data_IF_635393971998
#
_entry.id   IF_635393971998
#
_cell.length_a   1.000
_cell.length_b   1.000
_cell.length_c   1.000
_cell.angle_alpha   90.00
_cell.angle_beta   90.00
_cell.angle_gamma   90.00
#
_symmetry.space_group_name_H-M   'P 1'
#
loop_
_entity.id
_entity.type
_entity.pdbx_description
1 polymer ?
#
# COMPACT_ATOMS: atom_id res chain seq x y z
N UNK A 1 -43.56 24.65 -9.89
CA UNK A 1 -44.91 24.07 -10.16
C UNK A 1 -45.45 23.93 -11.59
N UNK A 2 -45.15 22.52 -12.09
CA UNK A 2 -45.14 21.71 -13.25
C UNK A 2 -46.51 22.27 -13.73
N UNK A 3 -47.23 22.52 -14.34
CA UNK A 3 -48.98 22.62 -14.92
C UNK A 3 -48.70 21.72 -15.61
N UNK A 4 -49.40 20.37 -15.22
CA UNK A 4 -49.47 18.88 -16.15
C UNK A 4 -51.10 19.56 -17.05
N UNK A 5 -50.57 19.72 -17.92
CA UNK A 5 -51.10 19.92 -19.38
C UNK A 5 -51.53 18.53 -19.86
N UNK A 6 -53.06 18.20 -19.27
CA UNK A 6 -53.36 17.07 -19.78
C UNK A 6 -53.25 17.17 -21.25
N UNK A 7 -52.03 15.53 -21.43
CA UNK A 7 -51.73 15.67 -22.92
C UNK A 7 -52.99 15.04 -23.65
N UNK A 8 -53.47 16.31 -24.94
CA UNK A 8 -54.47 15.91 -25.72
C UNK A 8 -54.05 14.89 -26.40
N UNK A 9 -55.31 13.99 -26.84
CA UNK A 9 -54.86 12.78 -27.32
C UNK A 9 -54.42 13.25 -28.58
N UNK A 10 -53.12 12.36 -28.92
CA UNK A 10 -52.76 12.23 -30.58
C UNK A 10 -53.92 11.93 -31.48
N UNK A 11 -53.38 12.69 -32.85
CA UNK A 11 -54.58 12.21 -33.96
C UNK A 11 -54.47 10.08 -34.10
N UNK A 12 -53.45 9.94 -33.80
CA UNK A 12 -53.50 8.53 -34.12
C UNK A 12 -54.18 7.83 -32.85
N UNK A 13 -53.75 8.54 -31.27
CA UNK A 13 -55.21 8.04 -30.44
C UNK A 13 -56.45 8.15 -30.45
N UNK A 14 -56.77 8.96 -30.94
CA UNK A 14 -58.63 9.44 -31.62
C UNK A 14 -58.55 8.28 -32.53
N UNK A 15 -57.94 8.15 -33.38
CA UNK A 15 -58.17 7.12 -34.84
C UNK A 15 -58.50 5.61 -33.92
N UNK A 16 -57.30 5.28 -33.22
CA UNK A 16 -57.81 3.91 -32.88
C UNK A 16 -59.19 3.88 -31.65
N UNK A 17 -59.16 4.71 -31.33
CA UNK A 17 -60.65 5.11 -30.43
C UNK A 17 -61.67 4.67 -31.19
N UNK A 18 -61.83 5.80 -32.61
CA UNK A 18 -63.06 4.95 -33.69
C UNK A 18 -62.87 3.79 -34.02
N UNK A 19 -62.25 3.29 -34.41
CA UNK A 19 -61.98 2.07 -34.84
C UNK A 19 -62.31 1.24 -34.44
N UNK A 20 -61.78 1.26 -32.82
CA UNK A 20 -62.79 0.24 -31.31
C UNK A 20 -64.25 0.66 -31.60
N UNK A 21 -64.64 1.25 -31.63
CA UNK A 21 -66.04 1.86 -31.78
C UNK A 21 -66.67 1.13 -32.66
N UNK A 22 -66.12 0.90 -34.11
CA UNK A 22 -67.04 0.10 -35.19
C UNK A 22 -66.37 -1.09 -35.26
N UNK A 23 -65.04 -1.63 -34.63
CA UNK A 23 -65.24 -3.19 -34.43
C UNK A 23 -66.23 -3.25 -33.27
N UNK A 24 -66.97 -3.07 -32.27
CA UNK A 24 -67.82 -3.08 -31.28
C UNK A 24 -69.59 -2.88 -31.74
N UNK A 25 -69.39 -2.28 -32.63
CA UNK A 25 -70.44 -1.83 -33.69
C UNK A 25 -70.69 -3.14 -34.77
N UNK A 26 -69.95 -3.42 -35.29
CA UNK A 26 -69.28 -4.68 -35.88
C UNK A 26 -70.02 -6.04 -35.45
N UNK A 27 -69.25 -6.47 -34.23
CA UNK A 27 -69.72 -7.56 -33.90
C UNK A 27 -71.27 -7.22 -32.64
N UNK A 28 -71.84 -6.25 -33.13
CA UNK A 28 -72.98 -5.57 -32.71
C UNK A 28 -74.69 -6.39 -33.75
N UNK A 29 -73.68 -6.01 -35.39
CA UNK A 29 -74.20 -6.64 -36.32
C UNK A 29 -74.20 -7.54 -37.06
N UNK A 30 -73.06 -8.29 -36.58
CA UNK A 30 -72.62 -9.78 -36.82
C UNK A 30 -73.83 -10.76 -35.88
N UNK A 31 -74.10 -10.33 -34.35
CA UNK A 31 -75.14 -10.95 -33.52
C UNK A 31 -76.34 -10.76 -33.78
N UNK A 32 -76.85 -9.76 -34.52
CA UNK A 32 -78.18 -9.13 -35.17
C UNK A 32 -78.43 -10.34 -36.55
N UNK A 33 -77.57 -10.45 -37.54
CA UNK A 33 -77.01 -11.39 -38.48
C UNK A 33 -77.70 -12.67 -38.01
N UNK A 34 -77.06 -13.12 -36.88
CA UNK A 34 -77.55 -15.00 -36.37
C UNK A 34 -78.38 -14.89 -36.25
N UNK A 35 -79.33 -13.84 -35.57
CA UNK A 35 -80.50 -14.33 -34.77
C UNK A 35 -81.76 -13.63 -35.93
N UNK A 36 -81.33 -13.04 -37.38
CA UNK A 36 -82.21 -12.89 -38.55
C UNK A 36 -82.09 -14.26 -39.10
N UNK A 37 -80.88 -14.78 -39.63
CA UNK A 37 -80.79 -15.68 -39.73
C UNK A 37 -81.14 -16.99 -39.40
N UNK A 38 -81.58 -17.11 -37.78
CA UNK A 38 -82.12 -18.14 -37.19
C UNK A 38 -83.99 -18.13 -37.66
N UNK A 39 -84.22 -16.65 -37.30
CA UNK A 39 -85.79 -16.37 -37.72
C UNK A 39 -86.02 -16.99 -39.78
N UNK A 40 -85.45 -16.85 -40.16
CA UNK A 40 -85.40 -17.46 -41.36
C UNK A 40 -85.93 -18.68 -41.96
N UNK A 41 -84.48 -19.69 -41.28
CA UNK A 41 -84.73 -21.14 -40.87
C UNK A 41 -86.05 -21.12 -40.44
N UNK A 42 -86.27 -21.25 -39.14
CA UNK A 42 -87.25 -21.41 -39.04
C UNK A 42 -88.80 -21.01 -39.16
N UNK A 43 -88.56 -19.81 -39.92
CA UNK A 43 -89.65 -19.89 -40.76
C UNK A 43 -90.38 -20.68 -42.17
N UNK A 44 -88.51 -21.26 -42.56
CA UNK A 44 -88.85 -21.70 -43.81
C UNK A 44 -89.38 -23.65 -42.74
N UNK A 45 -89.52 -24.09 -41.53
CA UNK A 45 -89.23 -25.58 -41.67
C UNK A 45 -90.60 -24.83 -41.08
N UNK A 46 -91.24 -24.10 -40.58
CA UNK A 46 -92.77 -23.94 -40.59
C UNK A 46 -93.52 -23.60 -41.60
N UNK A 47 -93.16 -23.29 -42.93
CA UNK A 47 -93.40 -22.59 -43.91
C UNK A 47 -94.45 -21.87 -44.38
N UNK A 48 -93.83 -21.01 -43.17
CA UNK A 48 -94.38 -19.25 -43.01
C UNK A 48 -93.45 -18.29 -44.37
N UNK A 49 -94.07 -18.48 -45.48
CA UNK A 49 -93.13 -17.73 -46.21
C UNK A 49 -93.00 -16.15 -45.76
N UNK A 50 -94.11 -15.14 -45.62
CA UNK A 50 -94.31 -14.02 -45.61
C UNK A 50 -93.07 -13.91 -44.47
N UNK A 51 -92.71 -14.67 -43.02
CA UNK A 51 -92.16 -14.59 -42.46
C UNK A 51 -90.71 -14.27 -43.22
N UNK A 52 -90.18 -15.69 -43.64
CA UNK A 52 -89.31 -15.72 -44.65
C UNK A 52 -88.37 -15.03 -45.45
N UNK A 53 -89.80 -13.89 -46.01
CA UNK A 53 -89.19 -12.89 -46.52
C UNK A 53 -88.68 -11.76 -46.55
N UNK A 54 -89.44 -11.48 -45.13
CA UNK A 54 -88.81 -10.19 -44.20
C UNK A 54 -87.69 -10.44 -43.68
N UNK A 55 -87.46 -12.01 -43.30
CA UNK A 55 -86.19 -12.24 -42.73
C UNK A 55 -84.90 -12.28 -43.76
N UNK A 56 -85.52 -12.83 -44.94
CA UNK A 56 -84.34 -12.71 -45.76
C UNK A 56 -84.00 -10.78 -46.08
N UNK A 57 -84.80 -10.41 -46.28
CA UNK A 57 -84.89 -8.74 -46.92
C UNK A 57 -83.36 -7.52 -45.31
N UNK A 58 -84.12 -8.83 -44.05
CA UNK A 58 -83.31 -8.43 -42.78
C UNK A 58 -81.99 -9.02 -42.84
N UNK A 59 -81.61 -10.05 -43.41
CA UNK A 59 -80.25 -11.05 -43.39
C UNK A 59 -79.62 -10.07 -44.56
N UNK A 60 -79.94 -9.89 -45.34
CA UNK A 60 -79.15 -8.91 -46.55
C UNK A 60 -78.84 -7.44 -46.32
N UNK A 61 -79.92 -6.95 -45.89
CA UNK A 61 -79.72 -5.75 -45.20
C UNK A 61 -78.81 -5.64 -43.93
N UNK A 62 -78.41 -6.28 -42.84
CA UNK A 62 -77.46 -6.59 -41.95
C UNK A 62 -76.04 -6.86 -42.78
N UNK A 63 -76.56 -7.98 -44.06
CA UNK A 63 -75.17 -8.12 -44.49
C UNK A 63 -74.06 -6.97 -45.19
N UNK A 64 -75.46 -6.00 -45.91
CA UNK A 64 -74.76 -5.12 -46.21
C UNK A 64 -74.41 -3.85 -45.39
N UNK A 65 -74.72 -3.83 -44.66
CA UNK A 65 -74.32 -2.69 -43.32
C UNK A 65 -72.91 -3.27 -42.72
N UNK A 66 -72.98 -4.93 -42.88
CA UNK A 66 -71.52 -5.06 -42.24
C UNK A 66 -70.34 -5.36 -43.08
N UNK A 67 -70.33 -5.16 -44.69
CA UNK A 67 -69.56 -4.86 -44.97
C UNK A 67 -69.37 -3.43 -45.41
N UNK A 68 -70.30 -2.44 -44.97
CA UNK A 68 -69.84 -1.17 -44.77
C UNK A 68 -68.98 -1.12 -43.96
N UNK A 69 -69.16 -1.66 -42.24
CA UNK A 69 -68.45 -1.50 -41.33
C UNK A 69 -67.05 -1.94 -41.88
N UNK A 70 -67.10 -3.09 -42.60
CA UNK A 70 -65.79 -3.52 -42.89
C UNK A 70 -64.85 -2.77 -43.70
N UNK A 71 -65.33 -1.99 -44.50
CA UNK A 71 -64.66 -0.69 -45.35
C UNK A 71 -64.07 0.02 -44.16
N UNK A 72 -65.23 0.86 -43.45
CA UNK A 72 -64.89 1.62 -42.74
C UNK A 72 -63.80 1.43 -41.58
N UNK A 73 -63.69 0.24 -41.34
CA UNK A 73 -62.22 -0.51 -40.24
C UNK A 73 -61.22 -0.18 -41.02
N UNK A 74 -61.08 -1.09 -42.63
CA UNK A 74 -59.97 -0.84 -43.58
C UNK A 74 -59.53 0.59 -43.60
N UNK A 75 -60.27 1.38 -43.98
CA UNK A 75 -60.25 2.58 -44.05
C UNK A 75 -59.22 3.29 -42.74
N UNK A 76 -59.79 3.38 -41.53
CA UNK A 76 -59.27 3.45 -40.43
C UNK A 76 -58.02 3.13 -40.08
N UNK A 77 -57.86 1.51 -40.40
CA UNK A 77 -56.57 1.10 -40.06
C UNK A 77 -55.58 1.62 -41.23
N UNK A 78 -55.83 1.53 -42.37
CA UNK A 78 -54.77 2.43 -43.48
C UNK A 78 -54.61 4.47 -42.91
N UNK A 79 -55.44 4.51 -42.24
CA UNK A 79 -54.89 6.38 -42.12
C UNK A 79 -54.31 6.71 -40.34
N UNK A 80 -54.70 5.53 -39.91
CA UNK A 80 -54.23 5.36 -38.56
C UNK A 80 -52.39 4.88 -38.83
N UNK A 81 -52.04 3.89 -39.64
CA UNK A 81 -50.60 3.78 -39.52
C UNK A 81 -50.02 4.66 -40.70
N UNK A 82 -50.60 5.43 -41.00
CA UNK A 82 -49.76 6.16 -41.93
C UNK A 82 -49.86 7.73 -40.90
N UNK A 83 -50.97 7.86 -40.03
CA UNK A 83 -50.96 9.10 -38.40
C UNK A 83 -49.50 8.42 -37.75
N UNK A 84 -49.68 6.96 -37.00
CA UNK A 84 -48.68 6.54 -36.37
C UNK A 84 -47.08 7.09 -37.33
N UNK A 85 -47.10 6.52 -38.21
CA UNK A 85 -45.62 6.57 -39.17
C UNK A 85 -44.95 8.15 -39.28
N UNK A 86 -46.19 9.30 -39.36
CA UNK A 86 -45.61 10.50 -39.43
C UNK A 86 -45.39 10.94 -38.22
N UNK A 87 -46.23 10.50 -37.08
CA UNK A 87 -45.59 10.86 -35.53
C UNK A 87 -44.49 10.02 -35.18
N UNK A 88 -44.23 8.99 -35.70
CA UNK A 88 -42.82 8.36 -35.38
C UNK A 88 -41.55 8.45 -36.19
N UNK A 89 -41.56 9.23 -37.43
CA UNK A 89 -40.69 10.27 -38.32
C UNK A 89 -40.19 11.12 -37.36
N UNK A 90 -41.40 12.23 -37.08
CA UNK A 90 -41.40 13.51 -36.15
C UNK A 90 -40.73 12.92 -34.80
N UNK A 91 -40.66 12.38 -33.83
CA UNK A 91 -40.18 12.01 -32.78
C UNK A 91 -38.53 11.52 -32.81
N UNK A 92 -38.42 10.61 -33.88
CA UNK A 92 -37.21 10.03 -34.56
C UNK A 92 -36.02 11.75 -34.80
N UNK A 93 -36.36 12.19 -35.79
CA UNK A 93 -36.00 13.59 -36.35
C UNK A 93 -35.87 14.59 -34.57
N UNK A 94 -36.36 14.68 -34.05
CA UNK A 94 -36.13 15.22 -32.60
C UNK A 94 -35.32 14.58 -31.90
N UNK A 95 -35.40 13.38 -31.61
CA UNK A 95 -34.36 12.53 -30.98
C UNK A 95 -32.98 12.64 -31.70
N UNK A 96 -32.81 12.65 -33.02
CA UNK A 96 -31.74 12.53 -33.92
C UNK A 96 -31.21 14.14 -33.09
N UNK A 97 -31.87 14.82 -33.43
CA UNK A 97 -31.45 16.15 -33.37
C UNK A 97 -31.14 17.02 -31.67
N UNK A 98 -31.45 16.38 -30.72
CA UNK A 98 -31.33 15.67 -29.29
C UNK A 98 -29.74 15.77 -29.79
N UNK A 99 -29.63 14.38 -29.88
CA UNK A 99 -28.05 13.70 -30.09
C UNK A 99 -27.29 14.53 -30.54
N UNK A 100 -27.69 15.38 -31.68
CA UNK A 100 -26.80 16.17 -32.11
C UNK A 100 -26.36 17.06 -31.18
N UNK A 101 -27.15 17.81 -30.49
CA UNK A 101 -27.26 18.89 -29.51
C UNK A 101 -25.87 18.35 -28.43
N UNK A 102 -26.67 17.32 -27.82
CA UNK A 102 -25.29 16.50 -26.85
C UNK A 102 -24.19 16.61 -27.34
N UNK A 103 -24.01 16.29 -28.25
CA UNK A 103 -22.61 15.55 -28.98
C UNK A 103 -21.93 17.23 -29.37
N UNK A 104 -22.32 18.41 -29.68
CA UNK A 104 -21.63 19.32 -29.99
C UNK A 104 -21.59 19.94 -28.55
N UNK A 105 -22.26 19.76 -27.33
CA UNK A 105 -22.03 20.57 -26.12
C UNK A 105 -20.57 19.40 -25.36
N UNK A 106 -20.96 17.88 -25.28
CA UNK A 106 -19.76 17.29 -25.25
C UNK A 106 -18.14 17.75 -25.63
N UNK A 107 -18.16 17.66 -27.17
CA UNK A 107 -16.71 18.08 -28.01
C UNK A 107 -15.72 19.04 -27.46
N UNK A 108 -16.14 20.27 -26.73
CA UNK A 108 -15.48 21.10 -26.12
C UNK A 108 -15.20 20.58 -24.93
N UNK A 109 -15.47 19.59 -23.87
CA UNK A 109 -15.08 18.55 -22.99
C UNK A 109 -13.97 17.63 -23.53
N UNK A 110 -14.24 17.02 -24.33
CA UNK A 110 -13.36 16.12 -25.17
C UNK A 110 -12.17 16.93 -25.63
N UNK A 111 -12.37 18.09 -26.32
CA UNK A 111 -11.10 18.88 -26.60
C UNK A 111 -10.14 19.03 -25.77
N UNK A 112 -10.64 19.68 -24.47
CA UNK A 112 -9.99 20.10 -23.32
C UNK A 112 -9.41 18.65 -22.59
N UNK A 113 -9.81 17.82 -22.53
CA UNK A 113 -9.57 16.40 -21.80
C UNK A 113 -8.27 16.25 -22.61
N UNK A 114 -7.93 16.19 -24.22
CA UNK A 114 -7.03 15.30 -24.87
C UNK A 114 -5.83 16.73 -25.22
N UNK A 115 -6.26 17.53 -24.37
CA UNK A 115 -5.10 19.15 -24.59
C UNK A 115 -4.49 18.55 -23.42
N UNK A 116 -5.29 18.62 -22.33
CA UNK A 116 -4.81 18.64 -21.43
C UNK A 116 -3.47 17.25 -20.86
N UNK A 117 -4.49 16.42 -21.17
CA UNK A 117 -3.25 14.90 -21.26
C UNK A 117 -2.15 15.12 -22.40
N UNK A 118 -1.98 15.98 -22.96
CA UNK A 118 -0.92 15.88 -23.69
C UNK A 118 -0.16 16.81 -22.90
N UNK A 119 -0.32 18.27 -22.41
CA UNK A 119 0.41 18.86 -21.79
C UNK A 119 0.47 18.45 -20.50
N UNK A 120 -0.14 17.00 -19.46
CA UNK A 120 0.59 16.52 -18.85
C UNK A 120 1.20 15.45 -19.16
N UNK A 121 1.61 15.15 -20.08
CA UNK A 121 2.71 14.08 -20.90
C UNK A 121 3.71 14.68 -20.78
N UNK A 122 3.82 16.00 -21.54
CA UNK A 122 4.86 17.07 -21.81
C UNK A 122 5.48 17.29 -20.43
N UNK A 123 4.88 17.84 -19.43
CA UNK A 123 4.91 18.19 -18.33
C UNK A 123 5.87 16.73 -17.14
N UNK A 124 5.28 15.72 -17.42
CA UNK A 124 5.86 14.53 -16.79
C UNK A 124 6.93 13.93 -17.30
N UNK A 125 7.24 14.07 -19.07
CA UNK A 125 8.69 13.87 -19.49
C UNK A 125 10.08 15.16 -19.17
N UNK A 126 9.34 16.48 -19.01
CA UNK A 126 10.42 17.73 -18.57
C UNK A 126 10.72 17.27 -17.06
N UNK A 127 9.82 16.94 -16.38
CA UNK A 127 10.22 16.38 -15.06
C UNK A 127 10.94 15.14 -14.23
N UNK A 128 10.36 14.14 -15.48
CA UNK A 128 11.71 12.99 -15.76
C UNK A 128 13.35 13.53 -15.99
N UNK A 129 13.10 14.38 -17.13
CA UNK A 129 14.98 14.41 -17.51
C UNK A 129 15.30 15.52 -16.13
N UNK A 130 14.53 16.43 -15.53
CA UNK A 130 15.26 17.28 -14.29
C UNK A 130 15.41 16.54 -13.60
N UNK A 131 14.53 14.93 -13.39
CA UNK A 131 15.14 14.46 -11.70
C UNK A 131 16.01 13.69 -12.27
N UNK A 132 16.66 13.00 -13.71
CA UNK A 132 17.96 12.60 -13.89
C UNK A 132 19.10 13.01 -13.49
N UNK A 133 18.64 14.48 -14.13
CA UNK A 133 19.75 15.82 -13.88
C UNK A 133 20.35 15.77 -12.45
N UNK A 134 19.23 15.81 -11.62
CA UNK A 134 19.20 15.94 -10.25
C UNK A 134 19.79 14.96 -9.86
N UNK A 135 19.92 13.76 -10.14
CA UNK A 135 20.53 12.63 -9.89
C UNK A 135 21.75 12.29 -10.17
N UNK A 136 22.00 12.52 -11.31
CA UNK A 136 23.54 12.57 -12.00
C UNK A 136 24.12 13.61 -10.83
N UNK A 137 24.18 15.06 -10.58
CA UNK A 137 24.55 15.83 -9.90
C UNK A 137 24.63 15.32 -8.32
N UNK A 138 23.68 14.61 -7.62
CA UNK A 138 23.85 13.94 -6.81
C UNK A 138 25.00 12.55 -6.73
N UNK A 139 24.65 12.36 -7.43
CA UNK A 139 26.08 11.00 -7.38
C UNK A 139 27.24 11.76 -7.83
N UNK A 140 27.73 13.00 -8.50
CA UNK A 140 28.99 13.82 -8.65
C UNK A 140 29.07 13.81 -7.05
N UNK A 141 28.16 14.75 -6.76
CA UNK A 141 29.01 15.14 -5.03
C UNK A 141 29.11 13.71 -4.39
N UNK A 142 28.21 12.43 -3.94
CA UNK A 142 28.15 11.69 -3.11
C UNK A 142 29.91 10.99 -3.48
N UNK A 143 29.81 10.54 -4.56
CA UNK A 143 31.44 10.13 -4.88
C UNK A 143 32.59 11.07 -4.39
N UNK A 144 32.83 12.73 -4.80
CA UNK A 144 33.74 13.82 -3.96
C UNK A 144 33.70 13.16 -2.52
N UNK A 145 32.42 13.59 -1.93
CA UNK A 145 32.10 13.15 -0.63
C UNK A 145 32.52 12.13 0.04
N UNK A 146 32.46 10.96 -0.74
CA UNK A 146 33.55 9.59 -0.14
C UNK A 146 35.12 9.44 -0.32
N UNK A 147 34.95 9.58 -1.70
CA UNK A 147 36.33 10.31 -2.01
C UNK A 147 37.16 11.14 -0.90
N UNK A 148 36.48 12.29 -0.15
CA UNK A 148 37.55 13.03 0.33
C UNK A 148 37.16 12.58 1.94
N UNK A 149 36.20 12.08 2.11
CA UNK A 149 35.67 10.67 3.33
C UNK A 149 37.02 9.73 3.72
N UNK A 150 37.49 9.31 2.66
CA UNK A 150 38.64 8.23 2.79
C UNK A 150 40.06 8.84 2.41
N UNK A 151 39.77 10.08 2.08
CA UNK A 151 41.40 10.71 2.11
C UNK A 151 41.22 11.84 3.66
N UNK A 152 40.10 11.94 4.06
CA UNK A 152 40.53 12.10 5.79
C UNK A 152 40.87 11.23 6.40
N UNK A 153 40.33 9.98 6.39
CA UNK A 153 40.45 8.49 6.96
C UNK A 153 41.87 8.29 7.25
N UNK A 154 42.43 8.04 6.04
CA UNK A 154 43.93 8.22 5.67
C UNK A 154 45.10 9.39 6.54
N UNK A 155 44.46 10.65 6.56
CA UNK A 155 45.03 11.62 7.29
C UNK A 155 45.04 11.81 8.86
N UNK A 156 43.88 11.14 9.44
CA UNK A 156 43.54 10.87 10.80
C UNK A 156 44.06 9.96 11.53
N UNK A 157 45.63 9.84 12.21
CA UNK A 157 45.85 8.97 12.92
C UNK A 157 44.88 7.89 13.18
N UNK A 158 44.54 6.68 13.66
CA UNK A 158 43.52 6.09 14.76
C UNK A 158 44.11 6.35 16.25
N UNK A 159 42.72 6.75 16.78
CA UNK A 159 42.96 7.48 18.21
C UNK A 159 43.98 6.74 18.37
N UNK A 160 44.97 7.23 19.35
CA UNK A 160 45.53 6.67 20.52
C UNK A 160 44.77 5.47 21.33
N UNK A 161 45.42 4.98 21.56
CA UNK A 161 44.80 3.66 22.79
C UNK A 161 44.42 4.11 23.95
N UNK A 162 43.12 4.10 23.79
CA UNK A 162 42.81 5.29 25.41
C UNK A 162 42.83 4.05 26.66
N UNK A 163 44.05 4.68 27.84
CA UNK A 163 44.66 3.69 28.57
C UNK A 163 42.85 2.98 29.19
N UNK A 164 43.67 1.51 29.09
CA UNK A 164 42.50 0.74 29.77
C UNK A 164 42.13 0.62 31.23
N UNK A 165 43.16 0.91 31.85
CA UNK A 165 42.88 1.40 33.27
C UNK A 165 43.76 2.41 33.36
N UNK A 166 43.62 2.94 35.05
CA UNK A 166 44.51 3.94 35.58
C UNK A 166 45.42 3.08 35.73
N UNK A 167 47.34 3.77 35.80
CA UNK A 167 48.32 3.75 36.62
C UNK A 167 48.01 2.94 37.63
N UNK A 168 47.81 3.19 38.95
CA UNK A 168 46.88 2.36 39.72
C UNK A 168 46.72 0.82 39.69
N UNK A 169 45.67 0.49 38.97
CA UNK A 169 44.67 -0.59 38.61
C UNK A 169 45.92 -1.28 37.61
N UNK A 170 46.77 -1.14 36.88
CA UNK A 170 47.73 -1.51 36.34
C UNK A 170 48.52 -1.79 37.11
N UNK A 171 49.44 -1.28 37.89
CA UNK A 171 50.28 -1.60 38.85
C UNK A 171 49.64 -2.78 40.03
N UNK A 172 48.11 -3.06 40.42
CA UNK A 172 48.12 -3.61 41.00
C UNK A 172 47.50 -5.47 40.58
N UNK A 173 47.38 -4.72 38.58
CA UNK A 173 47.10 -6.26 37.91
C UNK A 173 48.86 -6.99 37.81
N UNK A 174 49.75 -6.05 38.13
CA UNK A 174 51.46 -6.75 38.00
C UNK A 174 51.57 -7.12 39.47
N UNK A 175 51.32 -6.73 40.43
CA UNK A 175 51.28 -7.17 41.74
C UNK A 175 50.76 -8.79 41.92
N UNK A 176 49.03 -8.20 41.09
CA UNK A 176 49.12 -10.02 41.42
C UNK A 176 49.17 -11.08 39.83
N UNK A 177 49.99 -10.32 39.74
CA UNK A 177 50.76 -11.17 38.56
C UNK A 177 49.98 -11.57 37.26
N UNK A 178 49.25 -11.18 37.32
CA UNK A 178 47.87 -11.37 36.10
C UNK A 178 48.71 -10.79 34.99
N UNK A 179 49.36 -9.63 35.07
CA UNK A 179 49.86 -8.88 33.96
C UNK A 179 51.34 -9.71 33.41
N UNK A 180 51.43 -10.84 32.67
CA UNK A 180 52.83 -11.70 32.19
C UNK A 180 53.92 -11.20 31.30
N UNK A 181 53.54 -10.63 30.29
CA UNK A 181 54.27 -9.94 29.28
C UNK A 181 53.89 -8.32 29.65
N UNK A 182 55.04 -7.44 28.96
CA UNK A 182 55.13 -6.26 28.89
C UNK A 182 55.74 -6.32 27.54
N UNK A 183 54.97 -5.05 26.58
CA UNK A 183 54.87 -4.21 25.11
C UNK A 183 55.05 -3.09 25.63
N UNK A 184 56.21 -2.49 25.54
CA UNK A 184 56.32 -0.56 25.63
C UNK A 184 55.67 -0.25 24.39
N UNK A 185 54.68 1.09 24.92
CA UNK A 185 53.91 2.04 23.97
C UNK A 185 52.95 1.17 23.58
N UNK A 186 52.05 0.28 24.38
CA UNK A 186 50.86 -0.61 24.03
C UNK A 186 49.82 0.13 25.00
N UNK A 187 50.38 0.94 25.92
CA UNK A 187 49.17 1.76 26.91
C UNK A 187 50.04 2.21 28.30
N UNK A 188 50.32 3.92 27.70
CA UNK A 188 51.10 4.67 28.23
C UNK A 188 50.83 4.76 29.83
N UNK A 189 49.89 4.01 30.68
CA UNK A 189 49.72 4.38 31.82
C UNK A 189 50.23 2.89 32.08
N UNK A 190 50.16 1.50 31.27
CA UNK A 190 50.75 0.67 32.05
C UNK A 190 52.44 0.30 31.90
N UNK A 191 53.32 1.41 30.85
CA UNK A 191 54.20 1.46 31.23
C UNK A 191 55.05 2.01 32.16
N UNK A 192 54.07 2.72 32.68
CA UNK A 192 54.32 3.67 34.07
C UNK A 192 54.04 2.46 35.27
N UNK A 193 53.04 1.73 35.01
CA UNK A 193 53.03 1.24 36.31
C UNK A 193 53.93 -0.22 36.11
N UNK A 194 54.26 -0.41 34.95
CA UNK A 194 55.35 -1.80 34.94
C UNK A 194 57.07 -1.29 35.39
N UNK A 195 57.07 0.02 35.03
CA UNK A 195 58.18 0.62 36.04
C UNK A 195 58.34 0.93 37.15
N UNK A 196 57.10 1.13 37.85
CA UNK A 196 57.20 1.39 39.37
C UNK A 196 57.27 -0.16 40.18
N UNK A 197 56.69 -0.98 39.16
CA UNK A 197 56.56 -2.61 39.59
C UNK A 197 57.74 -3.12 39.65
N UNK A 198 58.63 -2.66 38.67
CA UNK A 198 60.35 -3.09 38.59
C UNK A 198 60.75 -3.16 39.84
N UNK A 199 60.45 -1.23 39.73
CA UNK A 199 61.15 -0.70 41.23
C UNK A 199 60.74 -1.20 42.23
N UNK A 200 59.83 -1.68 42.97
CA UNK A 200 59.27 -2.46 43.96
C UNK A 200 59.74 -3.89 44.16
N UNK A 201 59.75 -4.42 42.95
CA UNK A 201 60.89 -5.44 42.99
C UNK A 201 62.21 -5.61 43.44
N UNK A 202 62.56 -4.79 42.59
CA UNK A 202 63.88 -4.43 43.06
C UNK A 202 64.21 -4.24 44.79
N UNK A 203 63.17 -3.40 45.27
CA UNK A 203 63.54 -3.32 46.90
C UNK A 203 63.08 -4.28 47.60
N UNK A 204 61.90 -5.38 46.90
CA UNK A 204 62.14 -6.28 48.02
C UNK A 204 62.73 -7.47 47.72
N UNK A 205 63.73 -7.45 47.02
CA UNK A 205 64.78 -8.60 46.17
C UNK A 205 65.76 -8.30 47.34
N UNK A 206 66.48 -6.76 47.01
CA UNK A 206 67.48 -6.66 48.37
C UNK A 206 66.94 -6.26 49.67
N UNK A 207 66.04 -6.12 50.04
CA UNK A 207 65.00 -6.26 51.48
C UNK A 207 65.49 -7.81 51.52
N UNK A 208 65.04 -8.72 51.29
CA UNK A 208 65.53 -10.69 50.95
C UNK A 208 66.87 -10.58 51.27
N UNK A 209 67.51 -10.16 50.41
CA UNK A 209 69.05 -10.89 50.55
C UNK A 209 69.41 -9.87 51.89
N UNK A 210 69.02 -8.76 52.28
CA UNK A 210 69.71 -8.26 53.53
C UNK A 210 69.12 -8.70 54.51
N UNK A 211 67.86 -8.90 54.68
CA UNK A 211 67.11 -9.72 55.88
C UNK A 211 67.94 -11.43 55.75
N UNK A 212 68.01 -11.99 54.87
CA UNK A 212 68.27 -13.68 54.79
C UNK A 212 70.03 -13.34 55.64
N UNK A 213 70.35 -12.14 55.20
CA UNK A 213 72.02 -12.40 55.36
C UNK A 213 72.02 -11.93 57.27
N UNK A 214 71.07 -11.10 57.93
CA UNK A 214 70.77 -10.40 58.98
C UNK A 214 70.46 -11.81 59.36
N UNK A 215 69.20 -12.34 59.25
CA UNK A 215 68.72 -13.57 60.14
C UNK A 215 70.11 -14.49 60.13
N UNK A 216 70.69 -15.09 59.52
CA UNK A 216 72.12 -15.75 59.46
C UNK A 216 73.15 -15.59 60.54
N UNK A 217 73.13 -14.07 61.01
CA UNK A 217 74.21 -13.66 61.84
C UNK A 217 73.43 -13.38 63.26
N UNK A 218 71.93 -13.08 63.15
CA UNK A 218 72.30 -11.87 64.04
C UNK A 218 70.39 -12.86 64.95
N UNK A 219 69.70 -14.05 64.21
CA UNK A 219 68.89 -14.91 64.11
C UNK A 219 67.04 -13.95 63.95
N UNK A 220 67.71 -12.57 63.34
CA UNK A 220 66.30 -11.92 63.33
C UNK A 220 66.22 -11.43 61.98
N UNK A 221 65.05 -11.09 61.34
CA UNK A 221 64.91 -10.53 59.69
C UNK A 221 64.44 -9.13 60.09
N UNK A 222 64.75 -8.36 58.62
CA UNK A 222 64.43 -6.94 58.73
C UNK A 222 63.32 -6.67 58.69
N UNK A 223 62.49 -5.66 59.43
CA UNK A 223 61.10 -5.34 59.16
C UNK A 223 60.71 -5.31 57.27
N UNK A 224 59.28 -6.15 57.60
CA UNK A 224 58.88 -5.40 55.66
C UNK A 224 58.94 -4.41 54.89
N UNK A 225 59.37 -3.89 53.79
CA UNK A 225 59.35 -3.13 53.30
C UNK A 225 57.65 -2.64 52.87
N UNK A 226 57.49 -0.82 53.08
CA UNK A 226 56.20 -0.68 52.93
C UNK A 226 55.93 -1.05 51.41
N UNK A 227 56.05 -1.73 50.66
CA UNK A 227 56.16 -1.49 48.82
C UNK A 227 55.92 -3.19 49.37
N UNK A 228 56.40 -3.90 50.20
CA UNK A 228 56.09 -5.37 50.24
C UNK A 228 54.35 -5.53 50.70
N UNK A 229 54.23 -4.73 51.18
CA UNK A 229 52.35 -4.59 51.96
C UNK A 229 51.38 -4.93 50.65
N UNK A 230 51.66 -4.57 49.96
CA UNK A 230 50.88 -4.71 48.34
C UNK A 230 51.08 -6.07 48.08
N UNK A 231 51.99 -6.98 48.02
CA UNK A 231 51.98 -8.04 47.61
C UNK A 231 51.24 -9.21 48.35
N UNK A 232 51.00 -10.69 47.79
CA UNK A 232 50.56 -11.65 48.70
C UNK A 232 51.74 -12.74 48.80
N UNK A 233 52.01 -12.90 50.08
CA UNK A 233 53.32 -13.74 50.52
C UNK A 233 53.37 -14.77 49.39
N UNK A 234 52.78 -15.50 48.92
CA UNK A 234 52.85 -16.32 47.56
C UNK A 234 53.60 -15.35 46.44
N UNK A 235 53.58 -14.21 46.18
CA UNK A 235 54.10 -13.70 45.24
C UNK A 235 55.58 -12.69 45.62
N UNK A 236 55.86 -12.37 47.04
CA UNK A 236 56.77 -12.04 47.61
C UNK A 236 57.90 -13.03 47.54
N UNK A 237 57.63 -14.21 47.73
CA UNK A 237 58.49 -15.32 47.50
C UNK A 237 58.55 -15.88 45.69
N UNK A 238 57.94 -15.48 45.33
CA UNK A 238 58.26 -15.96 43.64
C UNK A 238 59.07 -14.40 43.35
N UNK A 239 58.95 -13.63 43.67
CA UNK A 239 59.69 -11.94 43.33
C UNK A 239 61.30 -12.80 43.51
N UNK A 240 61.30 -13.18 44.98
CA UNK A 240 62.83 -13.38 45.58
C UNK A 240 63.32 -14.25 44.88
N UNK A 241 62.54 -15.61 45.08
CA UNK A 241 63.01 -16.78 44.13
C UNK A 241 63.76 -17.12 43.07
N UNK A 242 62.76 -16.03 41.69
CA UNK A 242 63.65 -16.26 40.67
C UNK A 242 64.56 -15.38 40.68
N UNK A 243 65.59 -14.79 41.41
CA UNK A 243 66.76 -13.73 41.57
C UNK A 243 67.59 -14.40 42.83
N UNK A 244 67.04 -14.75 44.12
CA UNK A 244 68.00 -15.32 45.05
C UNK A 244 67.51 -16.37 45.95
N UNK A 245 67.01 -17.84 45.45
CA UNK A 245 66.11 -18.66 45.94
C UNK A 245 66.85 -19.17 47.40
N UNK A 246 67.75 -19.14 47.98
CA UNK A 246 67.93 -19.33 49.03
C UNK A 246 67.81 -18.31 50.58
N UNK A 247 67.90 -16.95 49.37
CA UNK A 247 67.45 -16.18 50.29
C UNK A 247 65.91 -15.89 50.53
N UNK A 248 65.11 -16.33 49.77
CA UNK A 248 63.70 -16.59 49.62
C UNK A 248 63.25 -17.82 50.98
N UNK A 249 64.02 -19.16 50.60
CA UNK A 249 64.10 -20.09 51.98
C UNK A 249 64.54 -19.69 53.28
N UNK A 250 65.11 -19.12 53.59
CA UNK A 250 65.22 -18.36 54.25
C UNK A 250 65.02 -17.36 55.11
N UNK A 251 63.74 -16.37 54.76
CA UNK A 251 63.49 -15.50 54.90
C UNK A 251 61.60 -16.06 55.12
N UNK A 252 61.37 -16.58 54.02
CA UNK A 252 59.95 -16.83 53.43
C UNK A 252 59.23 -18.70 54.28
N UNK A 253 60.65 -19.34 54.32
CA UNK A 253 60.40 -20.91 54.56
C UNK A 253 59.85 -21.36 55.83
N UNK A 254 59.60 -20.77 56.85
CA UNK A 254 58.93 -21.57 57.78
C UNK A 254 57.06 -21.26 58.19
N UNK A 255 56.64 -21.20 57.19
CA UNK A 255 55.52 -20.98 57.13
C UNK A 255 54.31 -22.31 56.37
N UNK A 256 55.22 -22.87 55.93
CA UNK A 256 54.51 -24.62 55.04
C UNK A 256 54.90 -25.72 55.41
N UNK A 257 54.52 -26.59 56.96
CA UNK A 257 54.65 -27.88 56.98
C UNK A 257 53.55 -27.93 57.73
N UNK A 258 52.17 -28.37 57.44
CA UNK A 258 50.73 -28.87 57.50
C UNK A 258 50.40 -29.41 55.72
#
# INVERSE_FOLDING_TARGET
MLRIVKSKKTEWEKLETLKQEKINSKATLEKLLEGASGIQREALLKGDEGKRQEALAMVQSLQQQIAAVDRDIKFLEEEQSKVEAMHIEFKLKEIERQKEAIQKELEPYRKAYEDAKTAFKKAEQEWFAKNHEASRKFDALNRERDALRLRLDKLTPPPSPQPKHSVEEWLNLCRQGKVKTYIQGNDPNLDDAWRQYEEEKEIIRDWAKKSATRKKVCGETLPLPEVAKHYSQARLREIVSATHPKAANAVFGHLFGH
#
